data_IF_352049808194
#
_entry.id   IF_352049808194
#
_cell.length_a   1.000
_cell.length_b   1.000
_cell.length_c   1.000
_cell.angle_alpha   90.00
_cell.angle_beta   90.00
_cell.angle_gamma   90.00
#
_symmetry.space_group_name_H-M   'P 1'
#
loop_
_entity.id
_entity.type
_entity.pdbx_description
1 polymer ?
#
# COMPACT_ATOMS: atom_id res chain seq x y z
N UNK A 1 0.96 -1.39 -23.25
CA UNK A 1 -0.16 -2.05 -25.43
C UNK A 1 -1.49 -2.38 -24.30
N UNK A 2 -2.64 -1.63 -24.52
CA UNK A 2 -4.22 -2.51 -24.29
C UNK A 2 -5.04 -3.54 -24.43
N UNK A 3 -4.12 -4.70 -24.22
CA UNK A 3 -4.62 -5.89 -24.54
C UNK A 3 -6.06 -6.39 -23.67
N UNK A 4 -6.77 -6.05 -24.96
CA UNK A 4 -8.28 -7.10 -25.28
C UNK A 4 -9.13 -7.17 -23.14
N UNK A 5 -9.67 -6.12 -23.09
CA UNK A 5 -10.39 -5.82 -21.83
C UNK A 5 -11.62 -5.79 -22.09
N UNK A 6 -12.18 -6.08 -23.87
CA UNK A 6 -13.09 -5.89 -24.70
C UNK A 6 -14.35 -7.17 -24.08
N UNK A 7 -13.57 -8.16 -24.52
CA UNK A 7 -14.08 -9.42 -24.85
C UNK A 7 -14.49 -10.03 -22.77
N UNK A 8 -13.94 -9.54 -22.38
CA UNK A 8 -14.30 -9.76 -20.67
C UNK A 8 -14.92 -8.98 -20.20
N UNK A 9 -15.00 -7.77 -20.27
CA UNK A 9 -16.08 -6.65 -20.22
C UNK A 9 -17.60 -7.08 -20.61
N UNK A 10 -17.70 -7.69 -22.16
CA UNK A 10 -18.62 -8.23 -22.44
C UNK A 10 -19.41 -9.35 -21.53
N UNK A 11 -18.15 -10.42 -21.19
CA UNK A 11 -18.92 -11.77 -20.55
C UNK A 11 -18.88 -11.26 -19.10
N UNK A 12 -18.26 -10.63 -18.43
CA UNK A 12 -18.75 -9.59 -16.91
C UNK A 12 -20.09 -8.91 -17.49
N UNK A 13 -20.14 -8.07 -18.26
CA UNK A 13 -21.89 -7.87 -18.27
C UNK A 13 -22.60 -8.24 -18.58
N UNK A 14 -22.74 -9.56 -19.20
CA UNK A 14 -23.36 -10.59 -19.38
C UNK A 14 -23.71 -11.38 -18.41
N UNK A 15 -22.79 -11.59 -17.59
CA UNK A 15 -22.95 -12.42 -16.02
C UNK A 15 -23.65 -11.68 -14.99
N UNK A 16 -23.23 -10.23 -14.98
CA UNK A 16 -23.92 -8.76 -14.08
C UNK A 16 -25.64 -8.99 -14.46
N UNK A 17 -25.88 -8.82 -16.26
CA UNK A 17 -27.02 -8.72 -16.75
C UNK A 17 -27.84 -9.83 -16.23
N UNK A 18 -27.27 -11.06 -16.45
CA UNK A 18 -28.07 -12.31 -16.33
C UNK A 18 -28.27 -12.37 -14.47
N UNK A 19 -27.34 -12.21 -13.68
CA UNK A 19 -27.59 -11.99 -12.42
C UNK A 19 -28.56 -11.31 -12.14
N UNK A 20 -28.58 -10.09 -12.45
CA UNK A 20 -29.93 -9.14 -12.07
C UNK A 20 -31.17 -9.58 -12.67
N UNK A 21 -31.28 -9.99 -13.68
CA UNK A 21 -32.55 -10.70 -14.25
C UNK A 21 -33.46 -11.85 -13.56
N UNK A 22 -32.49 -13.11 -13.18
CA UNK A 22 -32.49 -13.93 -12.22
C UNK A 22 -33.35 -13.47 -11.10
N UNK A 23 -32.23 -12.62 -10.25
CA UNK A 23 -33.12 -12.25 -9.17
C UNK A 23 -33.76 -10.97 -8.78
N UNK A 24 -34.71 -10.24 -10.51
CA UNK A 24 -35.75 -10.20 -10.02
C UNK A 24 -36.93 -10.84 -10.18
N UNK A 25 -36.19 -11.90 -11.09
CA UNK A 25 -37.79 -13.18 -10.75
C UNK A 25 -37.65 -13.56 -10.11
N UNK A 26 -36.82 -13.80 -8.99
CA UNK A 26 -36.88 -14.92 -7.24
C UNK A 26 -36.97 -13.98 -6.59
N UNK A 27 -37.01 -12.15 -6.79
CA UNK A 27 -37.63 -11.65 -6.00
C UNK A 27 -39.56 -11.53 -6.22
N UNK A 28 -39.81 -11.59 -7.65
CA UNK A 28 -40.66 -11.27 -7.67
C UNK A 28 -42.14 -12.52 -7.76
N UNK A 29 -41.23 -13.75 -7.79
CA UNK A 29 -41.79 -15.20 -7.06
C UNK A 29 -42.12 -14.91 -5.46
N UNK A 30 -40.91 -15.01 -4.49
CA UNK A 30 -41.11 -14.80 -3.38
C UNK A 30 -42.03 -13.48 -2.84
N UNK A 31 -42.69 -12.43 -3.45
CA UNK A 31 -43.47 -11.15 -3.12
C UNK A 31 -44.62 -11.86 -4.36
N UNK A 32 -44.81 -12.53 -4.81
CA UNK A 32 -46.26 -13.03 -5.04
C UNK A 32 -46.81 -14.10 -4.12
N UNK A 33 -45.65 -14.91 -3.56
CA UNK A 33 -45.54 -16.05 -2.47
C UNK A 33 -46.33 -15.52 -1.64
N UNK A 34 -45.47 -14.41 -0.98
CA UNK A 34 -45.85 -13.14 0.30
C UNK A 34 -47.04 -12.96 0.63
N UNK A 35 -47.42 -12.43 -1.20
CA UNK A 35 -48.86 -11.93 -1.31
C UNK A 35 -50.14 -12.31 -1.03
N UNK A 36 -50.08 -13.29 -1.72
CA UNK A 36 -50.39 -14.90 -1.89
C UNK A 36 -50.81 -15.16 -0.14
N UNK A 37 -49.88 -15.85 0.61
CA UNK A 37 -50.01 -16.36 1.80
C UNK A 37 -50.91 -14.93 2.94
N UNK A 38 -50.24 -13.83 2.75
CA UNK A 38 -50.94 -12.43 3.32
C UNK A 38 -52.24 -12.51 3.32
N UNK A 39 -52.74 -12.42 2.01
CA UNK A 39 -54.35 -12.26 1.27
C UNK A 39 -55.26 -13.43 2.14
N UNK A 40 -54.41 -14.77 2.15
CA UNK A 40 -55.20 -15.94 2.76
C UNK A 40 -55.22 -15.86 3.94
N UNK A 41 -54.25 -15.70 4.79
CA UNK A 41 -54.27 -15.23 6.37
C UNK A 41 -55.51 -14.00 6.75
N UNK A 42 -55.35 -12.70 5.72
CA UNK A 42 -56.45 -12.13 6.00
C UNK A 42 -57.77 -12.19 5.92
N UNK A 43 -57.95 -13.04 4.91
CA UNK A 43 -59.24 -13.80 4.63
C UNK A 43 -60.35 -14.64 5.44
N UNK A 44 -60.09 -14.23 6.44
CA UNK A 44 -61.48 -14.63 7.33
C UNK A 44 -62.04 -16.31 7.48
N UNK A 45 -61.42 -17.11 8.00
CA UNK A 45 -61.21 -18.47 8.91
C UNK A 45 -60.90 -18.36 9.94
N UNK A 46 -61.46 -18.36 10.97
CA UNK A 46 -60.84 -18.83 12.56
C UNK A 46 -59.85 -20.39 12.69
N UNK A 47 -58.91 -19.71 11.56
CA UNK A 47 -58.06 -21.50 11.88
C UNK A 47 -56.77 -21.73 11.01
N UNK A 48 -55.56 -20.95 12.38
CA UNK A 48 -54.67 -21.31 11.79
C UNK A 48 -53.86 -22.47 10.56
N UNK A 49 -53.79 -22.28 9.27
CA UNK A 49 -53.48 -23.32 8.82
C UNK A 49 -51.68 -23.18 8.45
N UNK A 50 -51.23 -24.26 9.06
CA UNK A 50 -49.87 -24.22 8.63
C UNK A 50 -49.10 -23.86 7.44
N UNK A 51 -49.85 -24.36 6.53
CA UNK A 51 -49.90 -24.32 4.88
C UNK A 51 -49.94 -22.52 4.52
N UNK A 52 -50.41 -21.39 5.13
CA UNK A 52 -50.15 -19.83 4.70
C UNK A 52 -48.93 -19.92 5.64
N UNK A 53 -48.43 -20.14 6.71
CA UNK A 53 -47.57 -19.78 7.49
C UNK A 53 -46.37 -20.34 6.93
N UNK A 54 -46.07 -21.26 6.20
CA UNK A 54 -45.26 -21.78 5.33
C UNK A 54 -45.61 -20.93 4.00
N UNK A 55 -46.04 -20.57 3.19
CA UNK A 55 -46.01 -19.33 2.21
C UNK A 55 -45.15 -18.17 2.48
N UNK A 56 -45.56 -17.75 3.21
CA UNK A 56 -45.52 -16.83 3.95
C UNK A 56 -43.29 -16.62 4.39
N UNK A 57 -43.14 -17.64 4.71
CA UNK A 57 -42.23 -17.74 5.45
C UNK A 57 -41.11 -17.92 4.40
N UNK A 58 -41.53 -19.14 3.06
CA UNK A 58 -40.84 -19.41 2.03
C UNK A 58 -40.66 -17.82 1.13
N UNK A 59 -41.89 -17.18 1.32
CA UNK A 59 -41.89 -15.95 0.18
C UNK A 59 -41.04 -14.64 1.46
N UNK A 60 -40.76 -14.84 2.27
CA UNK A 60 -39.57 -13.77 2.87
C UNK A 60 -38.27 -14.39 2.66
N UNK A 61 -38.26 -15.86 2.67
CA UNK A 61 -36.75 -16.40 2.59
C UNK A 61 -36.48 -16.65 0.80
N UNK A 62 -37.33 -16.18 0.47
CA UNK A 62 -36.87 -16.29 -1.01
C UNK A 62 -36.71 -14.52 -1.62
N UNK A 63 -37.77 -13.96 -1.12
CA UNK A 63 -37.20 -12.36 -1.52
C UNK A 63 -36.20 -11.46 -0.60
N UNK A 64 -36.22 -11.73 0.99
CA UNK A 64 -35.16 -11.23 1.64
C UNK A 64 -33.93 -11.85 1.76
N UNK A 65 -34.31 -13.22 1.50
CA UNK A 65 -32.65 -14.17 1.32
C UNK A 65 -31.96 -13.94 -0.26
N UNK A 66 -32.38 -13.78 -1.10
CA UNK A 66 -32.18 -13.31 -2.07
C UNK A 66 -31.23 -12.25 -2.47
N UNK A 67 -31.97 -10.91 -1.80
CA UNK A 67 -31.52 -9.51 -1.56
C UNK A 67 -30.27 -9.79 -0.75
N UNK A 68 -30.30 -10.47 0.40
CA UNK A 68 -29.17 -10.27 1.08
C UNK A 68 -28.23 -11.04 0.49
N UNK A 69 -28.46 -12.25 0.04
CA UNK A 69 -27.28 -12.99 -0.93
C UNK A 69 -27.10 -12.16 -1.66
N UNK A 70 -27.02 -11.17 -2.89
CA UNK A 70 -26.64 -10.45 -3.49
C UNK A 70 -26.15 -9.39 -3.08
N UNK A 71 -26.58 -8.72 -1.92
CA UNK A 71 -25.42 -7.71 -1.07
C UNK A 71 -24.24 -8.18 -0.35
N UNK A 72 -24.55 -9.74 0.28
CA UNK A 72 -23.16 -9.82 0.53
C UNK A 72 -22.67 -10.45 -0.63
N UNK A 73 -22.59 -10.88 -1.83
CA UNK A 73 -21.77 -11.19 -2.91
C UNK A 73 -21.03 -10.03 -3.41
N UNK A 74 -21.84 -9.14 -4.04
CA UNK A 74 -21.62 -7.82 -3.75
C UNK A 74 -20.26 -7.11 -3.27
N UNK A 75 -20.61 -7.39 -2.42
CA UNK A 75 -19.90 -6.48 -0.72
C UNK A 75 -18.71 -7.63 -0.29
N UNK A 76 -18.77 -8.59 -0.85
CA UNK A 76 -17.53 -9.24 -0.49
C UNK A 76 -16.40 -9.27 -1.69
N UNK A 77 -17.13 -9.01 -3.19
CA UNK A 77 -16.56 -8.37 -4.15
C UNK A 77 -15.51 -7.04 -4.09
N UNK A 78 -16.01 -6.51 -3.25
CA UNK A 78 -15.51 -4.82 -2.64
C UNK A 78 -14.09 -5.25 -1.79
N UNK A 79 -13.91 -6.31 -1.43
CA UNK A 79 -12.59 -7.07 -0.36
C UNK A 79 -11.59 -7.06 -1.52
N UNK A 80 -10.81 -6.19 -1.92
CA UNK A 80 -9.45 -6.27 -2.62
C UNK A 80 -8.16 -6.33 -2.32
N UNK A 81 -7.30 -7.21 -2.76
CA UNK A 81 -6.20 -7.40 -2.03
C UNK A 81 -5.35 -6.90 -3.90
N UNK A 82 -4.25 -5.64 -4.03
CA UNK A 82 -3.67 -5.48 -4.61
C UNK A 82 -2.06 -5.59 -4.13
N UNK A 83 -0.96 -6.76 -5.18
CA UNK A 83 -0.11 -7.07 -4.76
C UNK A 83 0.63 -6.17 -5.80
N UNK A 84 1.92 -5.27 -5.23
CA UNK A 84 2.87 -4.79 -5.79
C UNK A 84 4.11 -5.17 -5.82
N UNK A 85 4.98 -5.35 -6.81
CA UNK A 85 6.23 -5.80 -7.29
C UNK A 85 7.05 -4.44 -7.47
N UNK A 86 7.92 -4.31 -6.64
CA UNK A 86 9.09 -3.23 -6.93
C UNK A 86 10.54 -4.14 -7.05
N UNK A 87 11.33 -2.73 -7.26
CA UNK A 87 13.10 -3.39 -7.37
C UNK A 87 13.84 -2.18 -6.86
N UNK A 88 14.63 -2.47 -6.50
CA UNK A 88 15.95 -1.74 -5.80
C UNK A 88 17.24 -1.72 -6.26
N UNK A 89 18.17 -1.00 -6.35
CA UNK A 89 19.76 -1.27 -7.25
C UNK A 89 20.21 -0.83 -5.88
N UNK A 90 21.35 -2.26 -5.49
CA UNK A 90 22.21 -1.77 -4.89
C UNK A 90 23.71 -2.26 -4.60
N UNK A 91 24.20 -0.85 -4.38
CA UNK A 91 25.51 -1.16 -4.41
C UNK A 91 26.21 -2.07 -2.95
N UNK A 92 26.63 -3.40 -3.20
CA UNK A 92 26.87 -4.26 -2.32
C UNK A 92 28.19 -4.06 -1.78
N UNK A 93 29.00 -3.00 -2.57
CA UNK A 93 30.55 -2.53 -1.71
C UNK A 93 30.30 -1.49 -0.98
N UNK A 94 29.79 -0.30 -1.54
CA UNK A 94 29.72 0.64 -0.94
C UNK A 94 28.42 0.34 0.33
N UNK A 95 27.64 -0.69 0.03
CA UNK A 95 26.41 -0.89 1.45
C UNK A 95 25.09 -0.04 1.03
N UNK A 96 25.04 1.02 -0.11
CA UNK A 96 24.48 2.15 -0.30
C UNK A 96 23.33 1.80 -1.50
N UNK A 97 21.95 1.93 -1.25
CA UNK A 97 21.13 1.97 -1.91
C UNK A 97 21.11 3.13 -3.27
N UNK A 98 21.68 2.99 -4.52
CA UNK A 98 21.30 3.59 -6.08
C UNK A 98 20.13 4.32 -6.04
N UNK A 99 19.95 5.61 -6.13
CA UNK A 99 18.74 6.26 -6.92
C UNK A 99 18.56 5.94 -8.24
N UNK A 100 17.73 5.65 -8.37
CA UNK A 100 16.86 5.37 -9.50
C UNK A 100 16.22 6.70 -10.07
N UNK A 101 16.65 7.64 -10.84
CA UNK A 101 15.51 9.04 -11.54
C UNK A 101 14.37 8.24 -12.02
N UNK A 102 13.14 9.40 -11.74
CA UNK A 102 12.15 8.99 -11.81
C UNK A 102 11.16 7.87 -11.47
N UNK A 103 11.64 7.19 -10.73
CA UNK A 103 11.43 5.92 -10.27
C UNK A 103 11.64 6.59 -8.49
N UNK A 104 10.41 6.77 -8.01
CA UNK A 104 10.19 7.33 -6.46
C UNK A 104 10.59 7.03 -5.37
N UNK A 105 10.02 5.88 -5.50
CA UNK A 105 10.40 5.06 -3.84
C UNK A 105 11.67 4.82 -4.11
N UNK A 106 12.78 4.29 -5.15
CA UNK A 106 14.17 4.15 -5.18
C UNK A 106 14.62 5.03 -4.84
N UNK A 107 14.43 6.42 -4.92
CA UNK A 107 14.78 7.77 -4.67
C UNK A 107 14.66 8.37 -3.14
N UNK A 108 13.64 7.80 -2.35
CA UNK A 108 12.79 7.84 -1.11
C UNK A 108 14.11 7.09 -0.28
N UNK A 109 13.99 5.76 -0.64
CA UNK A 109 14.60 4.61 -0.11
C UNK A 109 15.70 5.29 0.25
N UNK A 110 17.06 5.61 -0.87
CA UNK A 110 17.77 5.98 -0.90
C UNK A 110 18.54 7.36 -0.01
N UNK A 111 17.75 8.46 -0.05
CA UNK A 111 17.48 8.74 0.73
C UNK A 111 17.06 8.98 2.12
N UNK A 112 16.58 8.45 2.34
CA UNK A 112 16.25 7.55 3.92
C UNK A 112 16.84 7.16 4.32
N UNK A 113 17.24 6.49 3.83
CA UNK A 113 19.10 5.51 4.03
C UNK A 113 20.33 6.36 4.27
N UNK A 114 20.02 7.31 3.68
CA UNK A 114 21.26 8.19 3.55
C UNK A 114 20.82 9.39 4.86
N UNK A 115 20.17 10.01 5.02
CA UNK A 115 19.52 10.68 6.24
C UNK A 115 19.93 9.57 7.52
N UNK A 116 19.19 8.52 7.51
CA UNK A 116 18.94 8.06 8.87
C UNK A 116 20.49 7.33 9.46
N UNK A 117 21.57 7.34 7.98
CA UNK A 117 23.13 6.94 8.63
C UNK A 117 24.00 8.45 9.33
N UNK A 118 23.51 9.40 8.53
CA UNK A 118 23.84 10.80 8.72
C UNK A 118 23.66 10.68 10.38
N UNK A 119 22.45 10.27 10.69
CA UNK A 119 21.87 10.68 12.71
C UNK A 119 21.95 9.64 13.53
N UNK A 120 22.28 8.56 12.67
CA UNK A 120 21.92 7.10 14.21
C UNK A 120 23.50 6.87 13.28
N UNK A 121 24.67 6.57 14.16
CA UNK A 121 25.60 5.88 13.88
C UNK A 121 26.03 4.76 13.69
N UNK A 122 24.53 4.06 14.76
CA UNK A 122 24.78 2.47 15.64
C UNK A 122 23.66 2.15 14.29
N UNK A 123 22.89 2.59 14.13
CA UNK A 123 21.97 2.59 12.48
C UNK A 123 23.00 1.42 11.50
N UNK A 124 24.03 3.42 11.05
CA UNK A 124 24.76 2.73 9.92
C UNK A 124 25.73 1.44 10.10
N UNK A 125 25.79 1.57 11.32
CA UNK A 125 27.06 0.46 11.92
C UNK A 125 25.90 -1.09 11.49
N UNK A 126 24.74 -1.24 11.62
CA UNK A 126 23.77 -2.42 11.40
C UNK A 126 23.78 -2.83 10.40
N UNK A 127 23.82 -1.12 9.32
CA UNK A 127 23.16 -1.76 7.76
C UNK A 127 24.76 -2.32 7.00
N UNK A 128 25.42 -1.55 7.45
CA UNK A 128 26.95 -2.20 6.79
C UNK A 128 27.33 -3.74 7.61
N UNK A 129 26.73 -3.76 8.62
CA UNK A 129 27.49 -5.47 8.98
C UNK A 129 27.24 -6.74 8.23
N UNK A 130 26.32 -6.99 7.11
CA UNK A 130 26.01 -7.68 6.48
C UNK A 130 25.32 -7.10 5.47
N UNK A 131 25.70 -7.96 4.25
CA UNK A 131 24.81 -7.59 2.98
C UNK A 131 23.15 -7.67 3.25
N UNK A 132 22.53 -7.24 2.04
CA UNK A 132 20.68 -7.16 2.26
C UNK A 132 20.25 -8.66 1.58
N UNK A 133 21.44 -9.26 0.94
CA UNK A 133 20.77 -10.42 -0.06
C UNK A 133 21.38 -11.89 0.92
N UNK A 134 22.07 -11.85 1.56
CA UNK A 134 22.83 -12.83 2.39
C UNK A 134 21.94 -13.71 3.46
N UNK A 135 21.33 -14.69 3.45
CA UNK A 135 20.83 -15.98 4.13
C UNK A 135 21.77 -16.22 5.22
N UNK A 136 21.55 -15.81 6.60
CA UNK A 136 22.57 -16.83 7.21
C UNK A 136 21.82 -17.98 7.54
N UNK A 137 22.27 -19.00 6.87
CA UNK A 137 22.48 -20.61 7.19
C UNK A 137 22.67 -20.95 8.85
N UNK A 138 21.59 -21.11 9.55
CA UNK A 138 21.82 -21.99 11.28
C UNK A 138 21.99 -23.37 10.46
N UNK A 139 22.69 -23.88 10.63
CA UNK A 139 23.19 -24.91 10.59
C UNK A 139 22.53 -25.87 11.77
N UNK A 140 21.60 -25.90 12.26
CA UNK A 140 20.74 -26.18 13.19
C UNK A 140 19.61 -27.61 12.63
N UNK A 141 20.17 -28.58 13.70
CA UNK A 141 19.63 -30.19 13.43
C UNK A 141 17.93 -30.08 12.38
N UNK A 142 18.29 -30.46 11.75
CA UNK A 142 16.94 -31.32 10.59
C UNK A 142 15.74 -31.35 11.15
N UNK A 143 14.75 -29.77 10.63
CA UNK A 143 13.47 -30.26 11.44
C UNK A 143 12.41 -29.48 10.20
N UNK A 144 12.04 -29.56 9.06
CA UNK A 144 11.54 -29.44 8.06
C UNK A 144 10.96 -28.12 7.99
N UNK A 145 11.34 -27.10 8.39
CA UNK A 145 11.15 -25.13 8.18
C UNK A 145 12.95 -25.03 7.78
N UNK A 146 13.32 -24.86 6.88
CA UNK A 146 13.99 -24.01 6.24
C UNK A 146 13.53 -22.30 6.63
N UNK A 147 13.72 -21.83 7.36
CA UNK A 147 13.09 -20.48 7.98
C UNK A 147 14.65 -19.64 7.46
N UNK A 148 14.86 -19.14 5.95
CA UNK A 148 15.59 -18.13 5.77
C UNK A 148 15.32 -16.82 6.24
N UNK A 149 16.07 -17.06 7.44
CA UNK A 149 15.95 -15.39 8.44
C UNK A 149 16.98 -14.06 7.83
N UNK A 150 16.57 -13.42 7.31
CA UNK A 150 16.71 -12.61 6.52
C UNK A 150 17.91 -11.62 7.48
N UNK A 151 19.22 -11.42 6.72
CA UNK A 151 20.28 -10.54 7.72
C UNK A 151 19.68 -9.31 8.32
N UNK A 152 20.59 -8.79 8.83
CA UNK A 152 20.12 -7.61 10.56
C UNK A 152 19.88 -6.49 8.58
N UNK A 153 20.89 -6.38 7.83
CA UNK A 153 20.58 -5.17 6.84
C UNK A 153 19.02 -5.53 5.94
N UNK A 154 19.20 -6.86 5.23
CA UNK A 154 17.83 -6.99 4.71
C UNK A 154 16.56 -6.80 5.75
N UNK A 155 16.31 -7.19 6.80
CA UNK A 155 15.76 -6.40 7.99
C UNK A 155 15.72 -4.83 8.23
N UNK A 156 16.53 -4.34 8.03
CA UNK A 156 16.41 -2.79 7.84
C UNK A 156 16.39 -2.45 6.94
N UNK A 157 16.55 -3.17 5.93
CA UNK A 157 15.38 -2.71 4.26
C UNK A 157 14.35 -3.18 3.96
N UNK A 158 13.35 -3.90 4.85
CA UNK A 158 11.95 -3.87 5.00
C UNK A 158 11.65 -2.90 6.57
N UNK A 159 12.10 -2.16 6.98
CA UNK A 159 12.23 -1.38 7.93
C UNK A 159 11.77 -0.27 7.35
N UNK A 160 13.20 -0.08 6.50
CA UNK A 160 12.97 1.58 5.34
C UNK A 160 11.95 1.54 4.47
N UNK A 161 11.61 0.04 4.05
CA UNK A 161 10.43 0.07 2.80
C UNK A 161 8.89 0.66 3.77
N UNK A 162 8.72 0.10 4.55
CA UNK A 162 7.92 0.13 5.80
C UNK A 162 7.19 1.51 6.24
N UNK A 163 8.66 2.29 6.39
CA UNK A 163 8.39 3.76 6.75
C UNK A 163 8.15 4.54 5.29
N UNK A 164 8.57 4.52 4.24
CA UNK A 164 8.29 4.91 2.96
C UNK A 164 6.77 5.05 2.58
N UNK A 165 6.57 3.88 2.86
CA UNK A 165 4.89 3.52 2.79
C UNK A 165 4.07 3.90 3.55
N UNK A 166 4.52 4.08 5.14
CA UNK A 166 3.38 4.46 5.93
C UNK A 166 3.67 6.36 5.67
N UNK A 167 4.99 6.99 5.55
CA UNK A 167 4.88 7.85 4.94
C UNK A 167 4.08 8.73 4.19
N UNK A 168 4.03 7.38 2.77
CA UNK A 168 3.19 8.06 1.43
C UNK A 168 1.77 8.44 2.16
N UNK A 169 1.46 7.15 2.88
CA UNK A 169 -0.01 7.41 3.51
C UNK A 169 -0.60 8.32 4.59
N UNK A 170 0.47 8.78 4.66
CA UNK A 170 0.54 9.99 6.01
C UNK A 170 0.08 11.11 5.03
N UNK A 171 0.83 11.86 3.56
CA UNK A 171 1.11 12.24 3.30
C UNK A 171 -0.09 12.63 2.38
N UNK A 172 -0.86 11.62 1.44
CA UNK A 172 -1.46 11.33 0.55
C UNK A 172 -3.29 11.70 1.66
N UNK A 173 -3.05 11.21 2.99
CA UNK A 173 -4.33 11.24 3.74
C UNK A 173 -4.61 12.44 4.65
N UNK A 174 -3.53 13.12 4.80
CA UNK A 174 -3.28 14.92 4.84
C UNK A 174 -3.82 15.54 3.84
N UNK A 175 -3.05 15.52 2.86
CA UNK A 175 -3.61 15.83 1.39
C UNK A 175 -5.42 15.99 0.98
N UNK A 176 -5.44 14.76 1.25
CA UNK A 176 -7.10 14.25 1.23
C UNK A 176 -8.05 14.95 2.24
N UNK A 177 -7.44 15.11 3.48
CA UNK A 177 -8.46 15.43 4.57
C UNK A 177 -8.57 17.20 4.48
N UNK A 178 -7.29 17.65 3.77
CA UNK A 178 -7.34 18.94 4.19
C UNK A 178 -8.08 19.74 3.34
N UNK A 179 -8.41 18.89 2.13
CA UNK A 179 -9.21 19.15 0.92
C UNK A 179 -11.41 19.38 1.59
N UNK A 180 -11.10 18.96 2.46
CA UNK A 180 -12.50 19.03 2.58
C UNK A 180 -12.80 19.68 4.24
N UNK A 181 -11.70 20.86 4.57
CA UNK A 181 -11.72 22.12 5.56
C UNK A 181 -12.55 21.74 6.87
N UNK A 182 -11.71 21.00 7.37
CA UNK A 182 -12.63 20.42 9.03
C UNK A 182 -14.21 20.03 8.77
N UNK A 183 -14.97 19.66 7.77
CA UNK A 183 -16.05 19.48 7.45
C UNK A 183 -16.20 17.41 8.11
N UNK A 184 -14.90 16.69 8.17
CA UNK A 184 -14.86 15.78 8.33
C UNK A 184 -14.49 15.41 9.69
N UNK A 185 -15.29 14.59 10.66
CA UNK A 185 -14.27 14.51 11.96
C UNK A 185 -13.08 13.40 11.54
N UNK A 186 -11.93 13.86 11.88
CA UNK A 186 -10.81 13.22 11.71
C UNK A 186 -10.16 13.23 12.58
N UNK A 187 -9.11 12.20 13.54
CA UNK A 187 -8.60 12.30 14.34
C UNK A 187 -6.82 11.72 13.84
N UNK A 188 -5.99 12.83 14.40
CA UNK A 188 -4.62 13.18 14.30
C UNK A 188 -3.95 11.57 15.15
N UNK A 189 -3.58 11.25 14.35
CA UNK A 189 -2.31 9.98 15.44
C UNK A 189 -1.19 10.32 15.38
N UNK A 190 -0.47 10.69 16.44
CA UNK A 190 0.80 11.14 16.17
C UNK A 190 1.76 9.69 17.29
N UNK A 191 3.22 9.97 17.79
CA UNK A 191 3.69 9.47 17.91
C UNK A 191 3.62 8.12 19.27
N UNK A 192 2.54 8.87 20.44
CA UNK A 192 2.38 8.56 21.55
C UNK A 192 0.94 7.90 21.52
N UNK A 193 0.45 7.64 20.29
CA UNK A 193 -1.12 6.70 20.00
C UNK A 193 -0.64 5.27 19.25
N UNK A 194 0.51 5.55 18.54
CA UNK A 194 0.88 4.45 18.11
C UNK A 194 2.53 3.80 18.66
N UNK A 195 2.14 3.55 19.90
CA UNK A 195 3.68 2.73 20.24
C UNK A 195 3.90 1.55 19.78
N UNK A 196 2.56 0.41 19.52
CA UNK A 196 3.12 -0.81 19.19
C UNK A 196 3.89 -0.75 17.57
N UNK A 197 3.92 0.22 16.70
CA UNK A 197 4.43 0.15 15.30
C UNK A 197 5.38 0.96 15.59
N UNK A 198 5.49 1.74 16.33
CA UNK A 198 6.91 2.54 16.31
C UNK A 198 7.59 2.11 17.25
N UNK A 199 7.57 1.32 18.41
CA UNK A 199 8.42 0.52 19.16
C UNK A 199 9.11 -0.63 17.96
N UNK A 200 8.98 -1.44 17.40
CA UNK A 200 9.38 -1.98 15.94
C UNK A 200 10.33 -1.97 15.04
N UNK A 201 10.02 -0.74 14.67
CA UNK A 201 10.27 -0.20 13.43
C UNK A 201 11.34 0.86 14.03
N UNK A 202 12.77 0.90 13.53
CA UNK A 202 13.73 1.69 13.23
C UNK A 202 14.00 3.31 13.17
N UNK A 203 13.34 2.89 11.61
CA UNK A 203 13.66 3.92 10.96
C UNK A 203 12.22 4.97 11.00
N UNK A 204 11.28 4.26 11.28
CA UNK A 204 9.96 4.94 11.74
C UNK A 204 10.07 5.75 13.17
N UNK A 205 10.81 4.83 14.62
CA UNK A 205 11.02 5.51 15.27
C UNK A 205 12.01 6.43 15.16
N UNK A 206 12.89 6.99 15.14
CA UNK A 206 14.31 7.67 14.29
C UNK A 206 12.98 8.93 13.61
N UNK A 207 12.39 8.78 12.72
CA UNK A 207 11.93 10.33 12.02
C UNK A 207 11.22 10.38 12.53
N UNK A 208 10.00 9.98 13.20
CA UNK A 208 9.14 10.20 14.04
C UNK A 208 9.46 11.19 16.01
N UNK A 209 10.38 11.32 15.48
CA UNK A 209 10.71 11.19 16.69
C UNK A 209 11.30 13.31 17.15
N UNK A 210 10.05 13.59 17.77
CA UNK A 210 10.49 15.05 18.22
C UNK A 210 12.20 15.62 18.12
N UNK A 211 12.18 16.78 18.03
CA UNK A 211 13.47 17.76 17.25
C UNK A 211 13.75 17.55 18.63
N UNK A 212 13.64 18.17 19.90
CA UNK A 212 14.20 18.60 20.96
C UNK A 212 14.59 16.68 21.33
N UNK A 213 14.41 15.39 21.14
CA UNK A 213 15.05 14.48 21.33
C UNK A 213 16.06 13.96 20.67
N UNK A 214 16.27 14.94 19.94
CA UNK A 214 17.58 14.56 18.87
C UNK A 214 18.89 15.14 18.76
N UNK A 215 19.90 14.46 19.16
CA UNK A 215 21.44 15.01 19.20
C UNK A 215 20.80 16.03 17.98
N UNK A 216 21.28 16.10 16.95
CA UNK A 216 21.28 16.37 15.47
C UNK A 216 20.81 17.99 15.50
N UNK A 217 19.07 18.28 16.79
CA UNK A 217 18.58 19.24 16.27
C UNK A 217 18.50 20.22 17.79
N UNK A 218 19.76 19.53 18.62
CA UNK A 218 20.05 20.47 19.84
C UNK A 218 20.08 21.86 19.68
N UNK A 219 21.33 22.00 18.38
CA UNK A 219 21.52 23.20 18.26
C UNK A 219 20.80 24.37 17.94
N UNK A 220 19.27 23.84 16.95
CA UNK A 220 18.67 24.62 16.43
C UNK A 220 17.62 25.06 17.17
N UNK A 221 17.47 24.57 18.65
CA UNK A 221 16.34 24.73 19.60
C UNK A 221 16.25 26.43 20.11
N UNK A 222 17.72 26.70 20.03
CA UNK A 222 18.02 28.27 20.74
C UNK A 222 18.02 29.39 19.94
N UNK A 223 17.38 28.93 18.68
CA UNK A 223 17.13 30.29 17.53
C UNK A 223 15.31 30.06 17.26
N UNK A 224 14.72 29.34 17.58
CA UNK A 224 13.09 29.15 17.69
C UNK A 224 12.33 29.89 18.56
N UNK A 225 13.15 30.33 19.83
CA UNK A 225 12.33 30.73 21.06
C UNK A 225 12.04 32.24 20.84
N UNK A 226 11.30 32.52 19.64
CA UNK A 226 10.66 33.79 19.11
C UNK A 226 8.98 33.55 19.20
N UNK A 227 8.41 33.29 20.43
CA UNK A 227 6.97 33.28 21.01
C UNK A 227 5.82 33.53 20.20
N UNK A 228 5.81 33.82 19.32
CA UNK A 228 5.06 34.95 18.04
C UNK A 228 4.78 34.46 16.86
N UNK A 229 5.28 33.03 16.56
CA UNK A 229 5.02 32.78 15.17
C UNK A 229 3.91 31.71 15.47
N UNK A 230 2.96 31.70 14.69
CA UNK A 230 1.89 30.58 15.54
C UNK A 230 2.15 29.42 14.51
N UNK A 231 3.64 29.20 13.82
CA UNK A 231 3.86 28.12 12.31
C UNK A 231 4.85 27.06 12.97
N UNK A 232 3.88 26.35 13.56
CA UNK A 232 4.54 25.05 13.43
C UNK A 232 5.68 24.81 12.72
N UNK A 233 6.57 23.96 12.74
CA UNK A 233 7.60 23.60 11.96
C UNK A 233 7.22 22.21 11.39
N UNK A 234 7.13 22.28 10.27
CA UNK A 234 6.48 20.67 9.47
C UNK A 234 7.68 20.01 8.03
N UNK A 235 8.92 20.70 8.40
CA UNK A 235 10.05 19.91 7.66
C UNK A 235 11.03 20.53 8.01
N UNK A 236 12.55 20.44 8.50
CA UNK A 236 13.87 20.50 8.03
C UNK A 236 14.89 19.57 7.87
N UNK A 237 15.45 20.26 7.58
CA UNK A 237 17.06 19.85 6.87
C UNK A 237 18.35 20.02 7.84
N UNK A 238 19.11 19.70 8.49
CA UNK A 238 20.35 20.14 8.99
C UNK A 238 21.05 20.38 8.32
N UNK A 239 21.94 21.34 8.03
CA UNK A 239 23.70 21.25 7.58
C UNK A 239 24.47 20.17 7.71
N UNK A 240 24.05 19.17 9.03
CA UNK A 240 24.67 17.87 9.37
C UNK A 240 24.00 16.99 8.75
N UNK A 241 22.83 17.15 7.72
CA UNK A 241 22.30 16.09 7.04
C UNK A 241 21.14 15.14 7.25
N UNK A 242 20.85 15.27 8.99
CA UNK A 242 19.72 15.01 9.40
C UNK A 242 18.29 15.65 9.55
N UNK A 243 17.31 14.89 8.79
CA UNK A 243 16.52 15.29 8.35
C UNK A 243 15.15 14.87 9.59
N UNK A 244 14.18 15.99 9.79
CA UNK A 244 13.09 16.32 10.33
C UNK A 244 12.08 16.22 9.36
N UNK A 245 10.54 15.29 9.60
CA UNK A 245 9.46 15.84 9.66
C UNK A 245 8.37 15.55 10.52
N UNK A 246 7.64 16.00 10.42
CA UNK A 246 6.38 16.25 11.59
C UNK A 246 5.74 15.02 11.18
N UNK A 247 5.74 13.96 11.88
CA UNK A 247 5.09 12.71 11.52
C UNK A 247 3.41 12.86 12.41
N UNK A 248 2.78 12.77 11.17
CA UNK A 248 0.98 12.73 11.96
C UNK A 248 0.52 11.93 10.65
N UNK A 249 -0.38 10.76 11.48
CA UNK A 249 -1.26 9.89 10.66
C UNK A 249 -3.08 10.24 10.69
N UNK A 250 -3.46 11.32 10.18
CA UNK A 250 -4.87 11.32 9.53
C UNK A 250 -5.60 10.68 9.11
N UNK A 251 -7.04 10.30 10.20
CA UNK A 251 -8.00 9.43 10.15
C UNK A 251 -9.07 9.21 10.58
N UNK A 252 -10.26 8.69 10.08
CA UNK A 252 -11.30 9.02 10.58
C UNK A 252 -11.54 8.43 12.14
N UNK A 253 -12.31 9.09 13.00
CA UNK A 253 -12.98 8.94 14.17
C UNK A 253 -12.39 7.03 14.37
N UNK A 254 -12.13 6.64 15.68
CA UNK A 254 -12.49 5.37 16.33
C UNK A 254 -11.49 4.31 15.38
N UNK A 255 -10.18 4.94 14.57
CA UNK A 255 -9.35 4.56 14.10
C UNK A 255 -8.74 3.67 15.39
N UNK A 256 -7.99 2.68 14.34
CA UNK A 256 -7.17 1.87 15.61
C UNK A 256 -5.86 0.87 14.44
N UNK A 257 -4.48 1.53 14.95
CA UNK A 257 -3.75 1.16 14.06
C UNK A 257 -3.02 0.24 15.28
N UNK A 258 -3.00 -1.24 14.65
CA UNK A 258 -2.45 -2.50 15.64
C UNK A 258 -1.23 -2.97 14.45
N UNK A 259 -0.27 -3.55 14.90
CA UNK A 259 0.76 -4.15 14.44
C UNK A 259 0.93 -5.88 14.35
N UNK A 260 0.24 -6.88 13.87
CA UNK A 260 -0.08 -7.87 13.63
C UNK A 260 1.37 -8.85 13.47
N UNK A 261 2.04 -8.39 12.87
CA UNK A 261 3.79 -9.37 12.62
C UNK A 261 4.78 -8.49 12.32
N UNK A 262 6.04 -9.15 12.30
CA UNK A 262 7.22 -7.91 11.97
C UNK A 262 7.14 -7.52 10.52
N UNK A 263 5.92 -7.65 9.63
CA UNK A 263 5.82 -7.12 8.35
C UNK A 263 4.39 -6.32 8.19
N UNK A 264 3.52 -6.72 8.85
CA UNK A 264 2.10 -6.34 8.85
C UNK A 264 1.46 -5.58 9.74
N UNK A 265 1.11 -4.27 9.16
CA UNK A 265 0.29 -3.07 10.01
C UNK A 265 -1.39 -3.18 9.34
N UNK A 266 -2.07 -2.88 10.16
CA UNK A 266 -3.10 -3.16 10.22
C UNK A 266 -3.73 -1.78 10.65
N UNK A 267 -4.46 -1.28 9.39
CA UNK A 267 -5.30 0.27 10.36
C UNK A 267 -6.67 -0.23 10.02
N UNK A 268 -7.19 -0.23 11.28
CA UNK A 268 -8.49 -0.71 11.49
C UNK A 268 -9.52 0.55 11.36
N UNK A 269 -10.20 0.61 10.99
CA UNK A 269 -11.44 2.27 10.99
C UNK A 269 -12.95 1.28 10.93
N UNK A 270 -13.87 2.17 11.53
CA UNK A 270 -15.33 1.67 11.54
C UNK A 270 -15.80 0.79 10.53
N UNK A 271 -15.37 0.81 8.93
CA UNK A 271 -15.90 0.95 7.85
C UNK A 271 -15.13 -0.40 7.18
N UNK A 272 -13.59 0.29 7.58
CA UNK A 272 -13.03 -0.75 6.56
C UNK A 272 -11.34 -1.11 7.81
N UNK A 273 -11.10 -2.31 7.33
CA UNK A 273 -9.77 -2.86 7.99
C UNK A 273 -8.72 -2.93 6.54
N UNK A 274 -7.91 -1.83 6.52
CA UNK A 274 -6.76 -1.63 5.65
C UNK A 274 -5.49 -2.71 6.22
N UNK A 275 -4.69 -3.65 5.30
CA UNK A 275 -3.57 -4.21 5.77
C UNK A 275 -2.45 -3.90 4.96
N UNK A 276 -1.33 -3.27 5.63
CA UNK A 276 -0.29 -2.95 4.81
C UNK A 276 1.30 -4.01 4.81
N UNK A 277 1.24 -5.15 4.48
CA UNK A 277 2.57 -6.11 4.15
C UNK A 277 3.91 -5.87 3.40
N UNK A 278 4.74 -5.28 4.24
CA UNK A 278 5.74 -5.47 3.40
C UNK A 278 6.98 -6.32 2.79
N UNK A 279 7.23 -6.74 1.73
CA UNK A 279 8.02 -8.16 1.74
C UNK A 279 9.19 -7.93 1.04
N UNK A 280 10.54 -8.45 1.99
CA UNK A 280 12.04 -8.40 1.49
C UNK A 280 12.83 -9.89 1.50
N UNK A 281 13.01 -10.14 0.58
CA UNK A 281 13.43 -11.69 0.62
C UNK A 281 14.48 -11.52 0.09
N UNK A 282 15.66 -10.81 -0.47
CA UNK A 282 17.09 -11.02 -0.68
C UNK A 282 16.85 -11.31 -2.33
N UNK A 283 15.77 -11.45 -3.12
CA UNK A 283 15.81 -12.56 -4.72
C UNK A 283 15.75 -11.52 -5.62
N UNK A 284 16.89 -11.57 -6.28
CA UNK A 284 16.79 -10.50 -7.34
C UNK A 284 16.35 -10.60 -7.99
N UNK A 285 16.11 -9.47 -9.53
CA UNK A 285 15.15 -9.34 -10.55
C UNK A 285 16.26 -8.83 -11.35
N UNK A 286 15.42 -8.96 -12.69
CA UNK A 286 16.32 -9.04 -13.76
C UNK A 286 15.71 -7.67 -14.38
N UNK A 287 16.26 -6.71 -14.44
CA UNK A 287 15.94 -5.26 -15.18
C UNK A 287 16.16 -5.54 -16.46
N UNK A 288 15.20 -4.40 -17.53
CA UNK A 288 15.58 -4.79 -18.85
C UNK A 288 17.10 -4.09 -19.83
N UNK A 289 17.47 -5.02 -20.61
CA UNK A 289 18.28 -5.07 -21.29
C UNK A 289 18.85 -3.40 -21.45
N UNK A 290 20.43 -3.27 -20.97
CA UNK A 290 21.18 -1.88 -21.28
C UNK A 290 20.45 -0.66 -20.31
N UNK A 291 19.55 -0.84 -19.56
CA UNK A 291 19.40 0.05 -18.56
C UNK A 291 20.34 0.52 -17.84
N UNK A 292 21.29 -0.07 -16.83
CA UNK A 292 22.00 0.12 -16.52
C UNK A 292 23.01 1.16 -17.12
N UNK A 293 23.71 1.09 -18.26
CA UNK A 293 24.83 1.35 -19.12
C UNK A 293 24.24 3.00 -19.97
N UNK A 294 22.82 2.91 -20.17
CA UNK A 294 21.92 4.02 -21.11
C UNK A 294 21.25 4.94 -20.09
N UNK A 295 20.32 4.16 -19.12
CA UNK A 295 19.49 5.14 -18.11
C UNK A 295 20.14 5.38 -16.56
N UNK A 296 20.97 5.11 -15.98
CA UNK A 296 21.99 5.09 -14.87
C UNK A 296 23.09 5.66 -15.12
N UNK A 297 23.75 5.69 -16.47
CA UNK A 297 25.09 6.20 -17.14
C UNK A 297 26.16 5.90 -16.04
N UNK A 298 25.80 4.73 -15.86
CA UNK A 298 26.76 3.84 -14.77
C UNK A 298 28.38 3.79 -16.00
N UNK A 299 28.92 4.77 -15.53
CA UNK A 299 30.61 4.90 -16.46
C UNK A 299 31.30 3.62 -15.80
N UNK A 300 31.22 2.43 -15.84
CA UNK A 300 32.48 1.42 -16.71
C UNK A 300 32.96 0.93 -15.06
N UNK A 301 33.48 1.53 -14.09
CA UNK A 301 34.06 1.21 -13.30
C UNK A 301 33.22 -0.10 -11.53
N UNK A 302 32.30 0.10 -11.77
CA UNK A 302 31.23 -0.62 -10.75
C UNK A 302 30.53 -1.46 -11.12
N UNK A 303 30.45 -1.53 -12.01
CA UNK A 303 28.87 -2.76 -12.90
C UNK A 303 29.19 -3.65 -11.78
N UNK A 304 29.95 -4.48 -11.75
CA UNK A 304 30.06 -5.75 -11.05
C UNK A 304 29.58 -5.85 -9.78
N UNK A 305 29.30 -4.79 -9.04
CA UNK A 305 29.12 -4.64 -7.37
C UNK A 305 27.38 -4.26 -7.44
N UNK A 306 26.69 -3.27 -8.23
CA UNK A 306 25.64 -3.46 -8.49
C UNK A 306 24.78 -4.56 -8.82
N UNK A 307 23.87 -4.97 -7.94
CA UNK A 307 22.62 -5.62 -7.39
C UNK A 307 21.09 -5.04 -7.58
N UNK A 308 20.34 -5.81 -8.52
CA UNK A 308 19.09 -5.84 -8.79
C UNK A 308 18.29 -6.68 -7.82
N UNK A 309 17.67 -5.95 -6.65
CA UNK A 309 16.98 -6.90 -5.88
C UNK A 309 15.39 -6.74 -5.95
N UNK A 310 14.37 -7.41 -5.53
CA UNK A 310 13.19 -7.28 -5.60
C UNK A 310 12.47 -7.10 -4.27
N UNK A 311 11.79 -6.04 -4.06
CA UNK A 311 10.34 -6.59 -3.18
C UNK A 311 9.27 -6.42 -3.22
N UNK A 312 8.20 -7.07 -2.46
CA UNK A 312 6.79 -7.09 -2.58
C UNK A 312 6.23 -6.13 -1.68
N UNK A 313 5.20 -5.95 -1.49
CA UNK A 313 4.48 -5.12 -0.78
C UNK A 313 3.03 -5.30 -1.35
N UNK A 314 1.94 -5.57 -0.43
CA UNK A 314 0.88 -5.99 -0.52
C UNK A 314 -0.51 -5.22 0.17
N UNK A 315 -1.22 -4.94 -0.03
CA UNK A 315 -1.92 -3.98 0.17
C UNK A 315 -4.02 -4.58 0.35
N UNK A 316 -4.02 -4.57 1.35
CA UNK A 316 -5.07 -5.40 1.39
C UNK A 316 -6.57 -4.46 2.11
N UNK A 317 -7.37 -4.32 1.40
CA UNK A 317 -8.58 -3.34 1.76
C UNK A 317 -9.82 -4.54 1.82
N UNK A 318 -10.39 -4.52 3.33
CA UNK A 318 -11.21 -5.15 3.49
C UNK A 318 -12.71 -4.63 4.47
N UNK A 319 -13.66 -4.18 3.49
CA UNK A 319 -14.85 -3.60 4.10
C UNK A 319 -15.31 -4.24 5.26
N UNK A 320 -15.82 -3.52 6.44
CA UNK A 320 -16.53 -4.13 7.26
C UNK A 320 -18.22 -4.22 6.96
N UNK A 321 -19.40 -5.05 7.69
CA UNK A 321 -20.81 -5.02 6.98
C UNK A 321 -21.40 -3.81 7.67
N UNK A 322 -21.15 -3.25 8.75
CA UNK A 322 -21.24 -1.91 9.16
C UNK A 322 -20.77 -1.10 7.82
N UNK A 323 -20.19 -0.82 6.53
CA UNK A 323 -20.04 -0.05 5.68
C UNK A 323 -21.71 0.06 4.79
N UNK A 324 -22.42 -1.77 5.14
CA UNK A 324 -23.41 -1.38 3.96
C UNK A 324 -24.71 -0.62 4.28
N UNK A 325 -24.35 -0.28 5.88
CA UNK A 325 -25.58 0.91 6.20
C UNK A 325 -24.82 2.05 6.62
N UNK A 326 -23.73 2.27 5.98
CA UNK A 326 -22.99 3.54 6.32
C UNK A 326 -22.68 4.51 5.31
N UNK A 327 -24.22 4.51 4.11
CA UNK A 327 -23.42 5.12 2.37
C UNK A 327 -23.19 5.98 2.77
N UNK A 328 -23.30 7.65 2.95
CA UNK A 328 -23.16 8.99 3.10
C UNK A 328 -22.19 8.77 3.76
N UNK A 329 -21.49 8.28 4.50
CA UNK A 329 -20.15 8.24 5.05
C UNK A 329 -18.72 7.66 4.13
N UNK A 330 -19.08 6.30 3.40
CA UNK A 330 -18.60 5.85 2.46
C UNK A 330 -17.70 6.64 1.77
N UNK A 331 -18.59 7.39 0.57
CA UNK A 331 -18.47 8.26 -0.25
C UNK A 331 -17.01 9.31 0.05
N UNK A 332 -17.03 10.04 1.36
CA UNK A 332 -16.23 11.16 1.37
C UNK A 332 -15.30 10.09 2.43
N UNK A 333 -15.14 10.10 3.38
CA UNK A 333 -14.23 9.32 4.27
C UNK A 333 -13.17 8.53 3.67
N UNK A 334 -13.58 7.71 3.03
CA UNK A 334 -13.39 6.47 2.25
C UNK A 334 -12.36 6.41 0.53
N UNK A 335 -13.04 7.54 -0.21
CA UNK A 335 -12.90 7.66 -1.25
C UNK A 335 -10.84 8.05 -1.80
N UNK A 336 -10.50 8.08 -0.51
CA UNK A 336 -8.79 8.13 -0.85
C UNK A 336 -8.33 7.53 -0.75
N UNK A 337 -8.96 6.03 -0.67
CA UNK A 337 -8.11 4.47 -0.95
C UNK A 337 -7.85 4.26 -2.43
N UNK A 338 -9.21 4.57 -3.52
CA UNK A 338 -8.56 3.77 -4.38
C UNK A 338 -7.64 4.80 -5.48
N UNK A 339 -7.66 6.18 -4.74
CA UNK A 339 -6.70 7.20 -5.38
C UNK A 339 -5.32 6.85 -4.68
N UNK A 340 -4.63 6.91 -4.05
CA UNK A 340 -4.36 5.85 -2.72
C UNK A 340 -3.34 4.38 -3.49
N UNK A 341 -4.45 3.60 -4.00
CA UNK A 341 -3.69 2.64 -4.75
C UNK A 341 -3.28 2.74 -6.11
N UNK A 342 -3.63 3.63 -6.83
CA UNK A 342 -3.43 4.26 -8.16
C UNK A 342 -1.60 4.92 -7.57
N UNK A 343 -1.70 6.27 -6.33
CA UNK A 343 -0.47 6.76 -6.43
C UNK A 343 0.47 5.71 -5.73
N UNK A 344 0.41 4.64 -5.00
CA UNK A 344 1.07 3.68 -4.79
C UNK A 344 1.71 2.51 -6.33
N UNK A 345 0.80 2.58 -6.89
CA UNK A 345 0.87 1.74 -8.14
C UNK A 345 2.34 2.85 -9.25
N UNK A 346 2.11 4.31 -9.02
CA UNK A 346 3.08 4.85 -9.51
C UNK A 346 4.08 5.41 -8.99
N UNK A 347 3.62 5.34 -7.73
CA UNK A 347 5.50 5.07 -6.64
C UNK A 347 5.95 4.07 -7.08
N UNK A 348 5.98 2.97 -7.15
CA UNK A 348 6.50 1.78 -6.93
C UNK A 348 6.47 0.55 -7.72
N UNK A 349 5.39 0.26 -8.32
CA UNK A 349 5.32 -0.97 -9.40
C UNK A 349 6.25 -0.35 -10.51
N UNK A 350 7.10 -1.70 -10.35
CA UNK A 350 8.39 -1.75 -11.38
C UNK A 350 7.82 -1.60 -12.93
N UNK A 351 6.99 -2.38 -13.29
CA UNK A 351 6.20 -2.42 -14.62
C UNK A 351 5.60 -0.84 -15.15
N UNK A 352 4.82 -0.21 -14.01
CA UNK A 352 4.56 1.12 -14.49
C UNK A 352 5.86 1.87 -14.69
N UNK A 353 6.42 1.91 -14.01
CA UNK A 353 8.10 2.97 -13.61
C UNK A 353 8.70 2.99 -15.55
N UNK A 354 8.67 1.38 -15.95
CA UNK A 354 9.07 1.12 -17.14
C UNK A 354 8.14 1.58 -18.21
N UNK A 355 6.68 1.23 -17.91
CA UNK A 355 5.89 2.26 -19.05
C UNK A 355 6.18 3.44 -18.99
N UNK A 356 6.25 4.02 -17.97
CA UNK A 356 6.39 5.56 -17.64
C UNK A 356 7.55 6.21 -18.32
N UNK A 357 8.81 5.71 -18.64
CA UNK A 357 9.42 6.06 -19.39
C UNK A 357 9.94 5.54 -20.95
N UNK A 358 9.16 4.88 -20.81
CA UNK A 358 8.66 4.38 -22.64
C UNK A 358 9.66 3.69 -22.80
N UNK A 359 10.40 2.52 -21.94
CA UNK A 359 11.93 2.00 -21.82
C UNK A 359 12.00 1.33 -23.50
N UNK A 360 11.39 0.65 -23.72
CA UNK A 360 11.17 -0.15 -24.77
C UNK A 360 11.18 0.41 -26.13
N UNK A 361 11.10 1.64 -26.28
CA UNK A 361 10.85 2.56 -27.28
C UNK A 361 12.59 3.32 -27.51
N UNK A 362 12.95 4.05 -26.30
CA UNK A 362 14.02 3.78 -26.18
C UNK A 362 15.03 3.44 -26.55
N UNK A 363 15.25 2.02 -26.45
CA UNK A 363 15.93 0.67 -25.69
C UNK A 363 16.71 0.42 -27.93
N UNK A 364 15.00 0.87 -28.46
CA UNK A 364 15.00 0.47 -29.95
C UNK A 364 15.70 1.72 -30.85
N UNK A 365 15.56 3.22 -29.94
CA UNK A 365 16.23 4.20 -30.54
C UNK A 365 17.46 4.10 -30.57
N UNK A 366 17.93 3.69 -29.16
CA UNK A 366 19.31 3.81 -28.80
C UNK A 366 19.91 2.46 -29.78
N UNK A 367 19.32 1.67 -29.77
CA UNK A 367 20.36 0.77 -30.87
C UNK A 367 20.00 0.71 -32.32
N UNK A 368 19.07 1.30 -32.71
CA UNK A 368 19.11 2.32 -34.28
C UNK A 368 20.19 2.86 -34.12
N UNK A 369 20.64 3.72 -33.26
CA UNK A 369 21.03 5.21 -33.37
C UNK A 369 23.13 4.32 -33.21
N UNK A 370 22.94 3.77 -32.79
CA UNK A 370 24.31 2.40 -32.29
C UNK A 370 24.86 2.13 -33.19
N UNK A 371 23.71 1.33 -34.41
CA UNK A 371 23.82 0.57 -35.47
C UNK A 371 24.39 1.73 -36.80
N UNK A 372 23.54 2.81 -36.51
CA UNK A 372 23.71 3.60 -37.65
C UNK A 372 25.53 4.31 -37.33
N UNK A 373 25.38 5.13 -35.79
CA UNK A 373 27.20 5.64 -35.85
C UNK A 373 28.07 4.06 -36.23
N UNK A 374 27.90 3.11 -36.34
CA UNK A 374 28.86 2.10 -36.86
C UNK A 374 28.91 1.50 -38.32
N UNK A 375 28.31 2.60 -39.26
CA UNK A 375 27.62 2.62 -40.57
C UNK A 375 28.62 3.96 -41.45
N UNK A 376 28.62 4.46 -40.49
CA UNK A 376 29.21 5.95 -40.82
C UNK A 376 30.78 6.06 -40.49
N UNK A 377 31.56 5.99 -41.94
CA UNK A 377 33.30 5.91 -41.06
C UNK A 377 33.45 7.16 -40.68
N UNK A 378 34.44 7.29 -39.35
CA UNK A 378 35.17 8.04 -38.90
C UNK A 378 35.76 8.63 -39.73
N UNK A 379 35.73 9.68 -40.44
CA UNK A 379 36.60 10.80 -41.13
C UNK A 379 37.54 11.23 -40.77
#
# INVERSE_FOLDING_TARGET
MAKNKIFSSLIDNKRESSGLIMTSVLVAVGVNMLSTGIVDLLGLRFGFQIKEVILITIGIFLSLGVLAWNAWTNFRRLNQTKKFEGFIIYDEINHKIISVPEYTISTDMAQYQQWASSENKALEKLWKEDNISQFRNFRGKIDQNLLNTLTQSGTLLTELLEYCLIEKLSLHLTDYYNKFDGKLKVQEFQKTDIPQVLLTNRFLRLFSEDMINRESFMCLSNNFNDENDDCSTVCVLNSSGAYYHKFDLTLPENSKITRKNKNEIIIDTPILTLSLTSLFSGFSTALPHDFYKYYLRSASQHYTSLHDYKFNVEISVKFKLTSLFMRKKMDVYYSWIDSFLDEITEYMEKDRFFDKIDWNAIHALIYCTNNISHLVPKS
#
